data_IF_480675102979
#
_entry.id   IF_480675102979
#
_cell.length_a   1.000
_cell.length_b   1.000
_cell.length_c   1.000
_cell.angle_alpha   90.00
_cell.angle_beta   90.00
_cell.angle_gamma   90.00
#
_symmetry.space_group_name_H-M   'P 1'
#
loop_
_entity.id
_entity.type
_entity.pdbx_description
1 polymer ?
#
# COMPACT_ATOMS: atom_id res chain seq x y z
N UNK A 1 13.30 5.46 -12.52
CA UNK A 1 12.84 4.22 -13.71
C UNK A 1 10.78 3.80 -12.97
N UNK A 2 10.10 4.42 -13.15
CA UNK A 2 9.41 3.79 -12.36
C UNK A 2 8.70 2.44 -12.75
N UNK A 3 7.89 1.55 -11.56
CA UNK A 3 7.36 0.06 -12.14
C UNK A 3 6.26 0.20 -13.13
N UNK A 4 5.30 1.12 -13.32
CA UNK A 4 4.38 0.87 -14.44
C UNK A 4 5.62 1.42 -15.54
N UNK A 5 6.25 2.13 -15.97
CA UNK A 5 6.63 2.14 -17.29
C UNK A 5 7.74 1.12 -17.30
N UNK A 6 8.34 0.05 -16.38
CA UNK A 6 9.14 -1.07 -16.38
C UNK A 6 8.50 -2.33 -16.66
N UNK A 7 6.92 -2.08 -16.88
CA UNK A 7 6.00 -3.00 -16.94
C UNK A 7 5.37 -3.11 -18.52
N UNK A 8 5.20 -1.34 -19.03
CA UNK A 8 5.16 -1.58 -20.20
C UNK A 8 6.27 -2.51 -21.22
N UNK A 9 7.33 -1.61 -20.59
CA UNK A 9 8.39 -2.06 -21.58
C UNK A 9 8.35 -3.78 -21.61
N UNK A 10 8.63 -4.18 -20.31
CA UNK A 10 8.20 -5.78 -20.53
C UNK A 10 7.71 -6.49 -21.46
N UNK A 11 5.81 -6.12 -21.09
CA UNK A 11 5.06 -5.97 -21.93
C UNK A 11 5.22 -6.10 -23.45
N UNK A 12 5.71 -4.92 -23.71
CA UNK A 12 6.34 -4.46 -25.25
C UNK A 12 7.35 -5.48 -25.90
N UNK A 13 8.30 -5.99 -24.67
CA UNK A 13 9.37 -6.63 -25.44
C UNK A 13 8.65 -8.19 -25.77
N UNK A 14 8.39 -8.51 -24.56
CA UNK A 14 7.26 -9.68 -25.01
C UNK A 14 6.60 -9.91 -26.49
N UNK A 15 5.87 -8.92 -26.90
CA UNK A 15 5.30 -8.80 -28.25
C UNK A 15 6.32 -8.69 -28.89
N UNK A 16 6.72 -7.75 -29.09
CA UNK A 16 8.19 -8.01 -30.24
C UNK A 16 8.90 -8.76 -30.66
N UNK A 17 9.63 -9.66 -29.33
CA UNK A 17 9.76 -10.66 -29.71
C UNK A 17 9.51 -12.12 -29.19
N UNK A 18 8.20 -12.09 -29.03
CA UNK A 18 7.67 -13.11 -28.73
C UNK A 18 7.95 -13.97 -27.64
N UNK A 19 8.64 -13.93 -26.70
CA UNK A 19 9.73 -13.95 -25.63
C UNK A 19 8.87 -13.99 -24.26
N UNK A 20 8.95 -15.05 -23.30
CA UNK A 20 8.52 -15.17 -22.62
C UNK A 20 9.26 -14.12 -21.25
N UNK A 21 7.91 -13.94 -20.23
CA UNK A 21 8.33 -12.92 -19.45
C UNK A 21 9.74 -13.38 -18.33
N UNK A 22 9.79 -14.60 -18.36
CA UNK A 22 11.27 -15.03 -17.56
C UNK A 22 12.58 -14.94 -18.59
N UNK A 23 12.35 -14.54 -20.03
CA UNK A 23 13.64 -14.08 -20.90
C UNK A 23 13.47 -12.05 -20.50
N UNK A 24 12.56 -12.00 -20.82
CA UNK A 24 12.33 -10.23 -20.92
C UNK A 24 13.00 -9.82 -19.41
N UNK A 25 12.62 -10.51 -18.08
CA UNK A 25 12.60 -10.02 -17.02
C UNK A 25 14.04 -10.30 -17.02
N UNK A 26 14.87 -11.23 -17.27
CA UNK A 26 16.32 -12.13 -17.46
C UNK A 26 17.27 -10.35 -17.97
N UNK A 27 16.92 -10.24 -19.64
CA UNK A 27 17.55 -9.08 -20.09
C UNK A 27 17.59 -7.93 -19.49
N UNK A 28 16.48 -7.49 -18.85
CA UNK A 28 16.34 -5.96 -18.34
C UNK A 28 16.82 -6.38 -16.60
N UNK A 29 17.38 -7.75 -16.43
CA UNK A 29 17.79 -7.78 -15.02
C UNK A 29 16.63 -7.52 -13.61
N UNK A 30 15.93 -7.88 -14.25
CA UNK A 30 14.66 -7.30 -13.04
C UNK A 30 14.45 -8.35 -12.23
N UNK A 31 13.97 -8.44 -10.92
CA UNK A 31 13.27 -9.76 -10.42
C UNK A 31 12.04 -9.86 -11.01
N UNK A 32 12.03 -11.23 -11.09
CA UNK A 32 10.32 -11.47 -11.06
C UNK A 32 8.98 -11.39 -10.54
N UNK A 33 9.58 -11.29 -9.06
CA UNK A 33 9.19 -11.44 -7.66
C UNK A 33 8.88 -10.11 -7.92
N UNK A 34 9.89 -8.74 -8.08
CA UNK A 34 8.93 -7.57 -7.91
C UNK A 34 8.31 -6.84 -8.99
N UNK A 35 8.49 -7.97 -10.62
CA UNK A 35 7.68 -7.86 -12.01
C UNK A 35 6.46 -7.47 -11.31
N UNK A 36 5.96 -9.18 -10.95
CA UNK A 36 4.84 -9.66 -10.26
C UNK A 36 4.30 -9.06 -9.25
N UNK A 37 4.78 -8.25 -8.48
CA UNK A 37 4.03 -7.64 -7.01
C UNK A 37 3.12 -6.84 -7.56
N UNK A 38 2.19 -7.08 -6.96
CA UNK A 38 0.65 -5.78 -7.19
C UNK A 38 0.56 -4.73 -5.86
N UNK A 39 1.25 -4.12 -5.05
CA UNK A 39 0.79 -3.46 -4.57
C UNK A 39 -1.15 -3.24 -4.48
N UNK A 40 -1.46 -4.34 -3.10
CA UNK A 40 -2.95 -3.97 -3.28
C UNK A 40 -3.10 -3.02 -2.59
N UNK A 41 -3.85 -1.08 -2.94
CA UNK A 41 -4.19 -0.40 -2.09
C UNK A 41 -5.63 -1.11 -1.63
N UNK A 42 -5.14 -1.54 0.09
CA UNK A 42 -6.47 -1.37 0.93
C UNK A 42 -7.44 -0.92 0.32
N UNK A 43 -8.12 -0.10 1.02
CA UNK A 43 -9.24 0.95 1.18
C UNK A 43 -9.18 0.98 1.89
N UNK A 44 -8.50 2.46 2.63
CA UNK A 44 -8.74 3.19 3.64
C UNK A 44 -9.69 3.96 4.09
N UNK A 45 -10.44 4.06 3.56
CA UNK A 45 -11.74 4.87 3.66
C UNK A 45 -12.67 5.02 5.20
N UNK A 46 -12.95 3.61 5.39
CA UNK A 46 -13.46 3.25 6.79
C UNK A 46 -12.47 3.78 7.68
N UNK A 47 -11.20 3.56 8.39
CA UNK A 47 -10.46 3.44 9.11
C UNK A 47 -9.72 4.82 9.03
N UNK A 48 -9.66 5.70 8.19
CA UNK A 48 -9.33 7.24 8.30
C UNK A 48 -10.89 8.13 8.95
N UNK A 49 -11.83 7.66 8.47
CA UNK A 49 -13.87 8.24 8.81
C UNK A 49 -13.69 7.74 10.57
N UNK A 50 -13.12 6.50 11.05
CA UNK A 50 -12.99 6.01 12.18
C UNK A 50 -12.00 6.73 13.31
N UNK A 51 -10.80 7.27 12.35
CA UNK A 51 -9.62 8.19 13.17
C UNK A 51 -10.25 9.41 13.08
N UNK A 52 -10.91 10.12 12.12
CA UNK A 52 -10.93 11.26 12.76
C UNK A 52 -12.65 11.28 13.35
N UNK A 53 -13.62 10.57 13.76
CA UNK A 53 -14.43 10.46 14.42
C UNK A 53 -13.54 10.19 15.99
N UNK A 54 -13.10 9.15 16.37
CA UNK A 54 -12.05 9.34 17.77
C UNK A 54 -11.32 10.57 18.22
N UNK A 55 -10.76 11.22 17.10
CA UNK A 55 -9.90 12.42 17.48
C UNK A 55 -10.86 13.59 17.90
N UNK A 56 -11.84 13.80 16.27
CA UNK A 56 -12.84 15.02 16.96
C UNK A 56 -13.72 14.70 18.29
N UNK A 57 -13.89 13.66 18.58
CA UNK A 57 -14.62 13.07 20.08
C UNK A 57 -13.63 13.37 21.15
N UNK A 58 -12.37 13.27 20.96
CA UNK A 58 -12.05 13.55 22.32
C UNK A 58 -10.35 14.01 21.39
N UNK A 59 -10.45 14.99 21.14
CA UNK A 59 -8.95 16.08 21.08
C UNK A 59 -7.80 15.96 21.50
N UNK A 60 -7.76 15.31 22.88
CA UNK A 60 -6.60 15.42 23.40
C UNK A 60 -5.47 14.09 22.92
N UNK A 61 -6.29 13.05 22.35
CA UNK A 61 -5.81 11.64 22.32
C UNK A 61 -5.18 11.80 20.85
N UNK A 62 -3.31 11.32 21.43
CA UNK A 62 -2.69 10.95 20.27
C UNK A 62 -2.66 10.16 19.91
N UNK A 63 -2.27 9.24 18.52
CA UNK A 63 -1.94 7.87 17.72
C UNK A 63 -2.14 6.60 18.59
N UNK A 64 -1.57 6.79 19.18
CA UNK A 64 -1.50 5.92 20.60
C UNK A 64 -2.83 5.31 21.33
N UNK A 65 -3.63 6.39 21.91
CA UNK A 65 -4.84 6.32 22.17
C UNK A 65 -5.97 6.14 20.94
N UNK A 66 -5.85 6.42 20.17
CA UNK A 66 -6.76 5.87 19.15
C UNK A 66 -6.59 4.61 18.85
N UNK A 67 -5.25 4.16 18.51
CA UNK A 67 -5.05 2.40 18.12
C UNK A 67 -5.60 1.78 19.34
N UNK A 68 -5.35 1.92 20.50
CA UNK A 68 -5.83 1.38 21.66
C UNK A 68 -7.59 1.41 21.29
N UNK A 69 -7.79 2.40 20.88
CA UNK A 69 -9.95 2.53 20.78
C UNK A 69 -10.21 1.25 19.70
N UNK A 70 -9.28 1.87 18.08
CA UNK A 70 -9.64 1.26 17.21
C UNK A 70 -9.29 -0.96 17.44
N UNK A 71 -8.30 -0.94 18.43
CA UNK A 71 -8.79 -2.21 18.86
C UNK A 71 -9.75 -2.67 19.88
N UNK A 72 -10.15 -1.96 20.58
CA UNK A 72 -11.38 -2.26 21.42
C UNK A 72 -12.55 -2.75 20.51
N UNK A 73 -12.49 -1.91 19.42
CA UNK A 73 -13.42 -2.01 18.12
C UNK A 73 -13.10 -3.04 17.41
N UNK A 74 -12.81 -3.61 17.81
CA UNK A 74 -11.75 -4.37 16.27
C UNK A 74 -11.17 -4.99 15.38
N UNK A 75 -10.95 -3.56 15.12
CA UNK A 75 -9.95 -3.26 14.14
C UNK A 75 -8.47 -3.70 14.28
N UNK A 76 -8.02 -4.70 12.98
CA UNK A 76 -6.86 -5.39 13.47
C UNK A 76 -5.54 -4.71 12.98
N UNK A 77 -5.38 -3.47 12.40
CA UNK A 77 -4.58 -2.54 11.47
C UNK A 77 -3.27 -2.73 12.92
N UNK A 78 -2.13 -2.65 12.59
CA UNK A 78 -1.05 -2.43 13.23
C UNK A 78 -0.53 -0.52 13.27
N UNK A 79 -0.56 -0.80 14.67
CA UNK A 79 0.33 0.57 14.96
C UNK A 79 0.84 1.10 14.04
N UNK A 80 1.68 0.89 12.94
CA UNK A 80 2.16 1.78 12.03
C UNK A 80 1.42 2.38 11.18
N UNK A 81 0.64 1.27 10.87
CA UNK A 81 -0.28 2.07 9.90
C UNK A 81 -1.49 3.09 10.13
N UNK A 82 -1.79 3.10 11.86
CA UNK A 82 -2.52 3.76 12.82
C UNK A 82 -2.01 5.19 12.68
N UNK A 83 -0.84 5.41 12.76
CA UNK A 83 0.25 6.40 12.66
C UNK A 83 0.45 6.82 11.15
N UNK A 84 0.79 6.29 10.27
CA UNK A 84 0.49 6.97 8.80
C UNK A 84 -0.74 7.85 9.25
N UNK A 85 -1.99 7.03 8.55
CA UNK A 85 -3.35 7.47 8.69
C UNK A 85 -3.49 8.41 9.59
N UNK A 86 -3.27 8.43 10.71
CA UNK A 86 -3.61 9.28 11.65
C UNK A 86 -2.65 10.85 11.66
N UNK A 87 -1.16 10.76 11.36
CA UNK A 87 -0.56 12.07 10.52
C UNK A 87 -0.41 12.38 9.35
N UNK A 88 -1.52 11.70 8.64
CA UNK A 88 -2.49 12.37 7.71
C UNK A 88 -3.29 13.11 7.23
N UNK A 89 -3.97 12.94 8.70
CA UNK A 89 -5.51 13.87 9.41
C UNK A 89 -4.70 14.93 9.74
N UNK A 90 -3.55 15.44 10.27
CA UNK A 90 -3.48 16.42 11.39
C UNK A 90 -2.22 16.46 11.72
#
# INVERSE_FOLDING_TARGET
MTLARLREWVRDLQVRYGASERQVCFALRVSRSSFRYRSVATDDSALRLRIREITETRVHYGYRRVHVMLRREGWRDNHKRIYRLYSEQG
#
